data_IF_680547934344
#
_entry.id   IF_680547934344
#
_cell.length_a   1.000
_cell.length_b   1.000
_cell.length_c   1.000
_cell.angle_alpha   90.00
_cell.angle_beta   90.00
_cell.angle_gamma   90.00
#
_symmetry.space_group_name_H-M   'P 1'
#
loop_
_entity.id
_entity.type
_entity.pdbx_description
1 polymer ?
#
# COMPACT_ATOMS: atom_id res chain seq x y z
N UNK A 1 -23.73 -23.42 42.69
CA UNK A 1 -22.87 -22.38 42.89
C UNK A 1 -22.76 -22.06 41.46
N UNK A 2 -23.20 -21.95 40.55
CA UNK A 2 -23.09 -21.76 38.99
C UNK A 2 -23.73 -20.42 38.61
N UNK A 3 -24.67 -19.72 38.88
CA UNK A 3 -25.28 -18.91 37.73
C UNK A 3 -24.36 -17.54 37.49
N UNK A 4 -23.99 -16.98 39.05
CA UNK A 4 -23.01 -15.68 38.50
C UNK A 4 -21.51 -15.85 38.39
N UNK A 5 -21.10 -17.23 38.32
CA UNK A 5 -19.98 -17.71 38.08
C UNK A 5 -20.06 -17.58 36.48
N UNK A 6 -21.11 -18.13 35.71
CA UNK A 6 -21.26 -17.96 34.14
C UNK A 6 -21.18 -16.45 34.05
N UNK A 7 -22.23 -15.57 34.45
CA UNK A 7 -21.98 -14.52 34.44
C UNK A 7 -21.31 -13.41 34.43
N UNK A 8 -20.13 -13.66 35.31
CA UNK A 8 -18.93 -13.13 35.63
C UNK A 8 -18.33 -13.80 34.25
N UNK A 9 -18.18 -14.94 33.50
CA UNK A 9 -17.36 -15.83 32.79
C UNK A 9 -17.84 -14.88 31.19
N UNK A 10 -19.09 -14.66 31.34
CA UNK A 10 -19.46 -14.02 29.63
C UNK A 10 -19.35 -12.70 30.00
N UNK A 11 -18.93 -12.03 30.62
CA UNK A 11 -18.93 -10.56 31.03
C UNK A 11 -17.23 -10.54 30.67
N UNK A 12 -16.58 -11.28 31.16
CA UNK A 12 -14.97 -11.17 31.06
C UNK A 12 -14.98 -11.44 29.15
N UNK A 13 -15.54 -12.82 28.91
CA UNK A 13 -15.39 -12.69 27.53
C UNK A 13 -15.83 -11.62 26.36
N UNK A 14 -16.95 -10.70 26.81
CA UNK A 14 -17.63 -10.01 26.25
C UNK A 14 -16.22 -8.89 26.13
N UNK A 15 -15.62 -8.40 27.41
CA UNK A 15 -14.64 -7.58 27.65
C UNK A 15 -13.64 -7.63 26.95
N UNK A 16 -13.47 -8.77 26.84
CA UNK A 16 -11.91 -9.18 26.13
C UNK A 16 -11.91 -9.21 24.46
N UNK A 17 -13.23 -9.12 24.28
CA UNK A 17 -13.50 -9.07 22.35
C UNK A 17 -13.35 -7.77 21.97
N UNK A 18 -13.44 -6.98 23.02
CA UNK A 18 -13.16 -5.23 22.21
C UNK A 18 -11.72 -4.81 22.41
N UNK A 19 -11.04 -6.01 22.66
CA UNK A 19 -9.24 -5.88 22.34
C UNK A 19 -8.98 -6.99 21.09
N UNK A 20 -9.72 -7.54 20.57
CA UNK A 20 -9.28 -7.94 19.09
C UNK A 20 -9.43 -6.59 18.11
N UNK A 21 -8.34 -6.09 17.66
CA UNK A 21 -8.10 -4.97 17.14
C UNK A 21 -8.28 -5.35 15.79
N UNK A 22 -8.84 -5.03 14.69
CA UNK A 22 -8.92 -5.02 13.60
C UNK A 22 -7.36 -4.70 13.05
N UNK A 23 -6.99 -5.25 11.74
CA UNK A 23 -5.86 -5.06 11.03
C UNK A 23 -6.43 -3.57 10.23
N UNK A 24 -5.65 -2.59 10.94
CA UNK A 24 -5.75 -1.05 10.66
C UNK A 24 -5.15 -0.64 9.15
N UNK A 25 -5.54 -0.45 8.02
CA UNK A 25 -4.62 -0.21 7.04
C UNK A 25 -4.56 1.13 6.41
N UNK A 26 -3.08 1.58 7.17
CA UNK A 26 -3.10 2.97 6.41
C UNK A 26 -2.28 3.24 5.09
N UNK A 27 -3.59 3.50 4.64
CA UNK A 27 -3.57 3.89 3.09
C UNK A 27 -3.09 4.99 3.12
N UNK A 28 -1.64 5.44 2.44
CA UNK A 28 -1.41 6.97 1.76
C UNK A 28 -1.14 6.56 0.14
N UNK A 29 -1.33 8.06 -0.67
CA UNK A 29 -0.61 8.22 -1.51
C UNK A 29 0.45 8.17 -1.25
N UNK A 30 1.32 7.79 -2.57
CA UNK A 30 2.79 8.05 -2.86
C UNK A 30 2.81 8.48 -4.05
N UNK A 31 3.25 9.81 -4.22
CA UNK A 31 3.58 10.35 -5.46
C UNK A 31 2.12 11.43 -5.71
N UNK A 32 2.35 11.88 -7.02
CA UNK A 32 1.58 12.65 -7.31
C UNK A 32 0.80 12.51 -8.53
N UNK A 33 0.48 13.23 -9.51
CA UNK A 33 0.19 12.90 -10.60
C UNK A 33 0.90 12.02 -11.84
N UNK A 34 0.21 10.88 -12.17
CA UNK A 34 0.94 10.12 -13.30
C UNK A 34 0.56 9.72 -14.87
N UNK A 35 0.58 9.36 -15.40
CA UNK A 35 0.24 9.59 -16.69
C UNK A 35 -0.06 7.93 -17.04
N UNK A 36 -1.61 8.12 -16.81
CA UNK A 36 -1.79 6.63 -16.76
C UNK A 36 -0.92 5.32 -16.02
N UNK A 37 -0.54 5.28 -15.16
CA UNK A 37 0.10 4.17 -13.92
C UNK A 37 -0.54 3.02 -14.97
N UNK A 38 0.18 1.96 -15.09
CA UNK A 38 -0.34 0.59 -15.29
C UNK A 38 0.24 -0.28 -14.90
N UNK A 39 1.48 -0.23 -14.14
CA UNK A 39 2.05 -1.41 -13.52
C UNK A 39 3.09 -1.09 -12.45
N UNK A 40 3.28 -1.72 -11.53
CA UNK A 40 4.40 -1.22 -9.78
C UNK A 40 5.19 -2.56 -10.08
N UNK A 41 6.95 -2.81 -10.02
CA UNK A 41 7.36 -3.46 -9.42
C UNK A 41 8.35 -2.89 -8.61
N UNK A 42 8.66 -3.38 -7.35
CA UNK A 42 9.44 -3.38 -6.48
C UNK A 42 10.86 -3.58 -7.16
N UNK A 43 11.51 -2.39 -6.82
CA UNK A 43 13.22 -3.00 -7.27
C UNK A 43 14.12 -3.14 -6.00
N UNK A 44 13.65 -2.22 -4.96
CA UNK A 44 14.58 -2.07 -3.70
C UNK A 44 13.31 -2.24 -2.27
N UNK A 45 13.81 -2.02 -0.82
CA UNK A 45 12.52 -1.86 -0.29
C UNK A 45 12.17 -0.36 -0.33
N UNK A 46 12.77 0.34 -0.92
CA UNK A 46 12.08 2.16 -1.08
C UNK A 46 11.49 2.40 -2.36
N UNK A 47 11.72 1.94 -3.04
CA UNK A 47 12.34 1.76 -4.29
C UNK A 47 11.16 1.04 -5.28
N UNK A 48 10.35 1.89 -6.39
CA UNK A 48 9.30 0.66 -7.35
C UNK A 48 9.63 1.57 -8.97
N UNK A 49 9.89 0.24 -9.67
CA UNK A 49 9.34 1.18 -10.98
C UNK A 49 7.88 1.24 -11.41
N UNK A 50 7.58 1.91 -11.92
CA UNK A 50 6.26 2.45 -12.45
C UNK A 50 6.16 2.27 -14.13
N UNK A 51 5.45 1.48 -14.38
CA UNK A 51 4.96 1.82 -15.82
C UNK A 51 4.04 2.64 -16.21
N UNK A 52 3.94 3.51 -17.18
CA UNK A 52 2.89 4.50 -17.77
C UNK A 52 2.38 4.03 -19.29
N UNK A 53 1.06 3.43 -18.94
CA UNK A 53 0.43 3.74 -20.69
C UNK A 53 0.91 4.18 -21.81
N UNK A 54 1.55 5.19 -21.69
CA UNK A 54 2.40 6.12 -22.83
C UNK A 54 3.45 5.29 -23.45
N UNK A 55 4.03 4.44 -22.39
CA UNK A 55 5.36 3.62 -22.45
C UNK A 55 6.73 4.37 -21.69
N UNK A 56 6.39 5.41 -20.65
CA UNK A 56 7.14 5.27 -19.77
C UNK A 56 7.63 5.03 -18.69
N UNK A 57 8.81 4.89 -18.04
CA UNK A 57 8.63 3.94 -17.12
C UNK A 57 9.59 5.61 -16.04
N UNK A 58 9.25 5.10 -14.72
CA UNK A 58 9.89 6.14 -14.03
C UNK A 58 9.91 5.35 -12.48
N UNK A 59 11.39 5.53 -11.90
CA UNK A 59 11.64 4.96 -10.43
C UNK A 59 11.08 6.19 -9.68
N UNK A 60 10.46 5.54 -8.44
CA UNK A 60 9.73 6.42 -7.40
C UNK A 60 10.12 5.92 -6.19
N UNK A 61 10.09 6.95 -4.99
CA UNK A 61 10.47 6.70 -3.88
C UNK A 61 8.91 6.15 -2.89
N UNK A 62 8.90 5.28 -1.92
CA UNK A 62 8.34 4.35 -1.84
C UNK A 62 7.87 5.72 -0.44
N UNK A 63 8.78 5.82 0.18
CA UNK A 63 8.73 6.83 1.59
C UNK A 63 8.31 8.28 1.26
N UNK A 64 8.85 9.13 0.07
CA UNK A 64 8.60 10.02 0.17
C UNK A 64 7.60 10.37 -1.54
N UNK A 65 7.60 9.21 -1.95
CA UNK A 65 6.69 9.36 -3.33
C UNK A 65 7.53 10.64 -4.61
N UNK A 66 8.50 10.79 -4.62
CA UNK A 66 9.17 11.32 -5.48
C UNK A 66 9.98 10.61 -6.16
N UNK A 67 9.62 11.34 -7.78
CA UNK A 67 10.08 10.80 -8.69
C UNK A 67 12.05 10.60 -8.56
N UNK A 68 13.02 9.79 -8.74
CA UNK A 68 14.14 9.72 -8.59
C UNK A 68 14.74 9.75 -10.36
N UNK A 69 14.17 8.69 -10.97
CA UNK A 69 14.47 8.58 -11.98
C UNK A 69 13.21 8.74 -13.52
N UNK A 70 13.51 9.21 -14.96
CA UNK A 70 12.49 8.90 -15.41
C UNK A 70 13.29 8.19 -16.95
N UNK A 71 12.70 7.23 -17.78
CA UNK A 71 12.90 7.03 -18.91
C UNK A 71 11.62 7.29 -19.97
N UNK A 72 11.42 7.90 -20.92
CA UNK A 72 10.68 8.13 -21.71
C UNK A 72 10.43 7.27 -22.79
N UNK A 73 9.49 6.69 -23.39
CA UNK A 73 9.48 6.20 -24.74
C UNK A 73 10.18 6.49 -25.59
N UNK A 74 10.99 5.86 -26.05
CA UNK A 74 11.97 6.77 -27.46
C UNK A 74 10.88 6.74 -28.52
N UNK A 75 10.97 7.50 -29.23
CA UNK A 75 10.53 7.45 -30.85
C UNK A 75 11.74 6.57 -31.94
N UNK A 76 11.37 5.50 -31.99
CA UNK A 76 11.82 4.45 -33.02
C UNK A 76 12.48 5.30 -34.19
N UNK A 77 13.42 5.96 -34.48
CA UNK A 77 13.50 6.26 -35.73
C UNK A 77 13.52 5.82 -36.86
N UNK A 78 12.29 5.18 -37.57
CA UNK A 78 11.74 4.82 -38.82
C UNK A 78 13.34 4.94 -39.22
N UNK A 79 14.31 4.02 -39.67
CA UNK A 79 15.40 3.27 -40.23
C UNK A 79 14.57 3.26 -41.96
#
# INVERSE_FOLDING_TARGET
>A
MNSLLNKTFFLIIFLYSQFIKSYEFNIRQVGDTFDDPWSLAFIDEDKFLLSEMPGNLKVISLDTGELIYSVKRGTASSI
#
